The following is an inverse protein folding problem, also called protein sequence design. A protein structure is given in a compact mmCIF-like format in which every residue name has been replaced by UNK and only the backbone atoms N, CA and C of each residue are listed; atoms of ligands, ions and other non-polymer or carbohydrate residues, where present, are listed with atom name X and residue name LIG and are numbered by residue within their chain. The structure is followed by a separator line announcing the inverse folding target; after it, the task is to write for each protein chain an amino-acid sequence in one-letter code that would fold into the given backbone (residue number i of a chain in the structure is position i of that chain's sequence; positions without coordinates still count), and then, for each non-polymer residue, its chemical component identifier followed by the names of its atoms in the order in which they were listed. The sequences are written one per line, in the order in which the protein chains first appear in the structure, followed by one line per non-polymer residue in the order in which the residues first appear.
data_IF_448761674481
#
_entry.id   IF_448761674481
#
_cell.length_a   1.000
_cell.length_b   1.000
_cell.length_c   1.000
_cell.angle_alpha   90.00
_cell.angle_beta   90.00
_cell.angle_gamma   90.00
#
_symmetry.space_group_name_H-M   'P 1'
#
loop_
_entity.id
_entity.type
_entity.pdbx_description
1 polymer ?
#
# COMPACT_ATOMS: atom_id res chain seq x y z
N UNK A 1 15.38 0.16 -7.50
CA UNK A 1 15.53 -1.15 -7.70
C UNK A 1 15.55 -1.24 -6.18
N UNK A 2 15.48 -0.02 -4.77
CA UNK A 2 14.86 -0.02 -3.80
C UNK A 2 13.78 -0.94 -2.99
N UNK A 3 12.77 -0.74 -4.22
CA UNK A 3 11.67 -0.71 -4.22
C UNK A 3 11.15 -2.18 -4.13
N UNK A 4 11.60 -3.39 -4.83
CA UNK A 4 11.28 -4.88 -4.82
C UNK A 4 12.29 -5.12 -3.37
N UNK A 5 10.79 -6.67 -2.98
CA UNK A 5 11.50 -7.54 -2.22
C UNK A 5 11.32 -8.96 -2.91
N UNK A 6 12.18 -9.77 -2.95
CA UNK A 6 12.35 -11.14 -3.27
C UNK A 6 12.61 -11.86 -2.47
N UNK A 7 11.75 -13.29 -2.29
CA UNK A 7 11.85 -14.25 -1.57
C UNK A 7 12.73 -15.34 -1.72
N UNK A 8 13.10 -15.06 -3.33
CA UNK A 8 14.20 -16.19 -4.47
C UNK A 8 15.62 -15.47 -4.02
N UNK A 9 16.40 -16.48 -3.88
CA UNK A 9 18.06 -16.42 -3.95
C UNK A 9 18.56 -17.09 -2.65
N UNK A 10 19.57 -16.94 -2.43
CA UNK A 10 20.96 -17.30 -1.28
C UNK A 10 19.93 -17.11 0.04
N UNK A 11 19.65 -18.12 0.96
CA UNK A 11 18.82 -18.37 2.07
C UNK A 11 17.02 -17.82 1.92
N UNK A 12 16.99 -18.02 0.73
CA UNK A 12 15.21 -17.97 0.36
C UNK A 12 15.04 -19.17 -0.30
N UNK A 13 13.55 -19.22 -0.60
CA UNK A 13 12.74 -20.12 -1.12
C UNK A 13 13.57 -20.69 -2.62
N UNK A 14 13.59 -21.55 -3.44
CA UNK A 14 13.10 -21.94 -5.00
C UNK A 14 12.37 -21.93 -5.31
N UNK A 15 12.02 -21.60 -6.69
CA UNK A 15 10.82 -21.77 -7.68
C UNK A 15 10.14 -22.89 -7.44
N UNK A 16 10.76 -24.11 -7.06
CA UNK A 16 10.39 -25.56 -6.88
C UNK A 16 9.60 -25.94 -5.65
N UNK A 17 10.06 -25.38 -4.66
CA UNK A 17 9.79 -25.57 -2.99
C UNK A 17 8.58 -24.45 -2.95
N UNK A 18 8.59 -23.27 -3.84
CA UNK A 18 7.49 -22.47 -3.30
C UNK A 18 6.05 -22.53 -3.93
N UNK A 19 4.90 -23.34 -2.47
CA UNK A 19 3.81 -23.81 -2.95
C UNK A 19 3.01 -22.19 -2.72
N UNK A 20 1.93 -22.16 -3.37
CA UNK A 20 0.65 -21.31 -3.30
C UNK A 20 0.48 -20.67 -2.27
N UNK A 21 0.59 -21.17 -1.23
CA UNK A 21 0.50 -20.91 0.16
C UNK A 21 1.68 -19.46 0.41
N UNK A 22 2.63 -19.73 0.47
CA UNK A 22 3.57 -18.22 0.26
C UNK A 22 3.76 -17.45 -0.66
N UNK A 23 2.72 -17.72 -1.97
CA UNK A 23 2.63 -16.98 -2.87
C UNK A 23 1.63 -16.02 -2.53
N UNK A 24 0.64 -16.41 -2.04
CA UNK A 24 -0.86 -15.75 -1.79
C UNK A 24 -0.25 -14.19 -0.80
N UNK A 25 -0.93 -13.21 -0.74
CA UNK A 25 -1.05 -12.19 -0.22
C UNK A 25 -1.44 -12.32 1.50
N UNK A 26 -0.49 -11.64 2.35
CA UNK A 26 -0.88 -12.04 3.76
C UNK A 26 -1.28 -10.63 4.08
N UNK A 27 -2.24 -10.38 5.37
CA UNK A 27 -2.79 -9.47 5.67
C UNK A 27 -1.78 -8.43 6.06
N UNK A 28 -0.45 -8.85 7.39
CA UNK A 28 0.53 -8.58 7.22
C UNK A 28 1.46 -7.89 6.36
N UNK A 29 0.90 -7.58 4.81
CA UNK A 29 1.72 -6.91 3.78
C UNK A 29 0.82 -5.63 3.73
N UNK A 30 -0.15 -5.32 4.18
CA UNK A 30 -1.28 -4.35 4.01
C UNK A 30 -0.36 -2.60 4.35
N UNK A 31 -0.23 -1.69 3.66
CA UNK A 31 0.24 -0.58 3.40
C UNK A 31 1.99 -0.73 3.33
N UNK A 32 2.76 -2.69 3.47
CA UNK A 32 3.81 -2.52 3.11
C UNK A 32 4.32 -2.75 1.39
N UNK A 33 3.74 -4.16 1.03
CA UNK A 33 3.99 -4.38 0.02
C UNK A 33 2.36 -4.38 -0.60
N UNK A 34 2.67 -3.97 -2.24
CA UNK A 34 1.87 -3.78 -3.38
C UNK A 34 1.07 -4.99 -3.14
N UNK A 35 -0.38 -5.30 -3.17
CA UNK A 35 -0.93 -6.56 -3.66
C UNK A 35 -1.13 -6.88 -5.46
N UNK A 36 -0.79 -5.80 -6.03
CA UNK A 36 -1.24 -6.15 -7.51
C UNK A 36 -0.22 -6.16 -8.15
N UNK A 37 1.34 -5.65 -7.39
CA UNK A 37 2.49 -5.67 -8.80
C UNK A 37 3.36 -6.77 -8.39
N UNK A 38 3.39 -7.46 -8.89
CA UNK A 38 4.36 -8.46 -9.00
C UNK A 38 4.80 -9.68 -10.58
N UNK A 39 5.26 -9.84 -11.19
CA UNK A 39 5.43 -10.73 -12.36
C UNK A 39 5.20 -11.96 -12.67
N UNK A 40 4.51 -11.72 -14.03
CA UNK A 40 3.56 -12.73 -14.43
C UNK A 40 4.67 -13.83 -14.27
N UNK A 41 4.07 -15.47 -14.02
CA UNK A 41 4.81 -16.78 -14.29
C UNK A 41 5.52 -17.15 -13.10
N UNK A 42 6.79 -18.11 -13.31
CA UNK A 42 7.19 -18.65 -12.21
C UNK A 42 7.43 -17.75 -11.04
N UNK A 43 7.54 -16.52 -10.96
CA UNK A 43 7.84 -15.58 -10.06
C UNK A 43 6.83 -14.38 -9.55
N UNK A 44 5.32 -15.84 -9.36
CA UNK A 44 3.89 -14.79 -8.86
C UNK A 44 4.32 -14.74 -7.70
N UNK A 45 3.75 -13.80 -6.88
CA UNK A 45 3.70 -13.88 -5.53
C UNK A 45 4.73 -14.23 -4.91
N UNK A 46 6.39 -14.55 -5.43
CA UNK A 46 7.65 -14.45 -4.68
C UNK A 46 8.40 -13.05 -4.75
N UNK A 47 8.20 -12.18 -5.87
CA UNK A 47 8.69 -11.01 -5.98
C UNK A 47 8.25 -9.99 -5.68
N UNK A 48 7.90 -8.86 -4.76
CA UNK A 48 7.11 -7.93 -4.83
C UNK A 48 7.20 -6.07 -4.90
N UNK A 49 7.01 -5.51 -5.29
CA UNK A 49 7.53 -4.13 -4.81
C UNK A 49 6.66 -3.73 -3.69
N UNK A 50 7.02 -3.16 -2.80
CA UNK A 50 6.83 -2.27 -1.96
C UNK A 50 5.79 -1.12 -1.66
N UNK A 51 4.84 -0.62 -0.82
CA UNK A 51 4.02 0.36 -1.15
C UNK A 51 4.51 1.72 -1.21
N UNK A 52 4.03 2.44 -1.66
CA UNK A 52 4.53 3.91 -2.19
C UNK A 52 4.90 4.78 -0.83
N UNK A 53 4.24 4.67 0.26
CA UNK A 53 4.74 5.75 1.40
C UNK A 53 5.73 4.72 2.58
N UNK A 54 5.67 3.22 2.26
CA UNK A 54 6.96 2.24 3.05
C UNK A 54 8.27 3.13 2.64
N UNK A 55 9.29 2.74 4.19
CA UNK A 55 10.83 3.02 4.25
C UNK A 55 10.92 1.91 4.51
N UNK A 56 12.58 1.75 4.84
CA UNK A 56 12.78 0.67 5.38
C UNK A 56 13.86 1.29 6.62
N UNK A 57 13.71 0.92 7.59
CA UNK A 57 14.10 1.47 9.04
C UNK A 57 15.38 1.00 9.52
N UNK A 58 16.38 2.00 9.98
CA UNK A 58 17.83 1.71 10.39
C UNK A 58 18.28 0.30 10.66
N UNK A 59 17.40 -0.65 10.95
CA UNK A 59 17.55 -2.13 11.62
C UNK A 59 16.82 -3.14 10.49
N UNK A 60 16.53 -2.67 9.45
CA UNK A 60 16.02 -3.43 8.32
C UNK A 60 14.59 -3.73 8.29
N UNK A 61 13.89 -3.23 8.77
CA UNK A 61 12.30 -3.55 9.08
C UNK A 61 11.78 -2.28 8.04
N UNK A 62 10.47 -2.68 7.52
CA UNK A 62 9.62 -2.42 6.78
C UNK A 62 8.65 -1.52 7.52
N UNK A 63 8.37 -0.16 7.34
CA UNK A 63 7.51 0.54 8.32
C UNK A 63 6.71 1.08 6.91
N UNK A 64 5.47 1.98 7.49
CA UNK A 64 4.12 2.36 6.88
C UNK A 64 4.01 3.43 7.74
N UNK A 65 3.74 4.75 6.83
CA UNK A 65 3.29 6.05 7.83
C UNK A 65 1.80 5.78 8.32
N UNK A 66 1.63 6.22 9.35
CA UNK A 66 0.08 6.79 9.69
C UNK A 66 0.57 7.94 10.69
N UNK A 67 -1.04 8.67 10.57
CA UNK A 67 -1.24 9.47 11.41
C UNK A 67 -2.09 9.06 12.82
N UNK A 68 -1.85 10.23 13.66
CA UNK A 68 -1.80 9.78 14.96
C UNK A 68 -3.60 10.45 15.16
N UNK A 69 -4.26 9.65 15.79
CA UNK A 69 -5.47 9.44 16.23
C UNK A 69 -5.61 10.03 17.67
N UNK A 70 -6.07 11.05 18.44
CA UNK A 70 -6.30 11.40 19.37
C UNK A 70 -8.14 11.78 20.18
N UNK A 71 -8.67 11.24 20.55
CA UNK A 71 -10.39 11.33 21.09
C UNK A 71 -10.81 11.57 19.75
N UNK A 72 -11.12 10.50 18.65
CA UNK A 72 -11.67 10.70 17.72
C UNK A 72 -11.41 11.58 16.65
N UNK A 73 -10.20 12.55 17.05
CA UNK A 73 -9.41 13.63 15.96
C UNK A 73 -8.27 13.21 15.51
N UNK A 74 -8.31 12.89 14.32
CA UNK A 74 -7.20 13.04 13.01
C UNK A 74 -5.85 14.13 13.70
N UNK A 75 -4.49 13.81 13.77
CA UNK A 75 -3.98 14.99 13.44
C UNK A 75 -2.87 14.77 12.70
N UNK A 76 -2.11 15.83 12.50
CA UNK A 76 -1.12 16.12 11.53
C UNK A 76 -0.16 15.04 11.86
N UNK A 77 0.22 14.49 13.15
CA UNK A 77 1.18 13.80 13.68
C UNK A 77 1.35 12.81 12.75
N UNK A 78 3.10 12.00 12.21
CA UNK A 78 2.60 11.16 11.09
C UNK A 78 3.85 10.02 12.14
N UNK A 79 3.44 8.73 12.49
CA UNK A 79 3.89 7.71 13.26
C UNK A 79 4.22 6.65 12.08
N UNK A 80 6.06 6.08 11.97
CA UNK A 80 5.91 4.84 10.79
C UNK A 80 5.90 4.19 12.16
N UNK A 81 5.25 2.60 11.28
CA UNK A 81 4.57 1.03 12.07
C UNK A 81 4.97 0.01 11.19
N UNK A 82 5.98 -0.63 11.57
CA UNK A 82 5.71 -1.90 11.21
C UNK A 82 4.87 -3.26 11.23
N UNK A 83 5.19 -4.02 10.40
CA UNK A 83 3.51 -4.77 10.68
C UNK A 83 3.55 -5.30 12.24
N UNK A 84 4.28 -5.76 12.89
CA UNK A 84 4.38 -6.22 14.09
C UNK A 84 3.68 -5.32 14.96
N UNK A 85 4.18 -4.03 15.17
CA UNK A 85 3.76 -2.51 15.17
C UNK A 85 2.47 -2.46 15.62
N UNK A 86 1.61 -2.14 14.33
CA UNK A 86 0.45 -2.43 13.82
C UNK A 86 -0.54 -3.30 14.11
N UNK A 87 -0.66 -4.52 14.71
CA UNK A 87 -1.30 -5.44 15.37
C UNK A 87 -1.58 -4.67 16.56
N UNK A 88 -0.97 -4.22 17.53
CA UNK A 88 -1.44 -3.65 18.68
C UNK A 88 -2.19 -2.53 18.88
N UNK A 89 -2.70 -1.54 17.33
CA UNK A 89 -3.34 -1.04 17.71
C UNK A 89 -4.70 -1.37 16.28
N UNK A 90 -5.78 -0.11 16.82
CA UNK A 90 -6.58 0.27 15.79
C UNK A 90 -6.49 1.24 15.13
N UNK A 91 -6.38 1.17 13.59
CA UNK A 91 -5.84 1.78 12.39
C UNK A 91 -7.53 2.33 11.62
N UNK A 92 -7.46 2.96 11.17
CA UNK A 92 -8.69 3.70 10.42
C UNK A 92 -8.07 3.89 9.34
N UNK A 93 -9.50 3.47 8.39
CA UNK A 93 -8.93 3.27 7.10
C UNK A 93 -9.16 5.13 6.50
N UNK A 94 -8.26 5.31 5.52
CA UNK A 94 -7.98 6.53 4.80
C UNK A 94 -9.42 7.47 4.00
N UNK A 95 -10.34 6.23 3.74
CA UNK A 95 -11.31 6.93 3.37
C UNK A 95 -12.84 6.45 4.41
N UNK A 96 -12.73 7.21 5.30
CA UNK A 96 -13.54 7.59 6.63
C UNK A 96 -13.70 9.17 6.41
N UNK A 97 -14.99 9.33 5.99
CA UNK A 97 -15.25 10.79 6.08
C UNK A 97 -14.78 11.52 7.43
N UNK A 98 -14.65 12.45 7.43
CA UNK A 98 -13.58 13.40 8.68
C UNK A 98 -14.18 14.94 8.46
N UNK A 99 -14.48 15.72 9.67
CA UNK A 99 -15.39 17.06 9.36
C UNK A 99 -14.19 18.03 9.25
N UNK A 100 -14.22 19.25 9.26
CA UNK A 100 -13.25 20.20 8.93
C UNK A 100 -12.22 20.27 10.12
N UNK A 101 -13.12 20.16 11.69
CA UNK A 101 -11.77 20.27 12.46
C UNK A 101 -10.73 19.11 12.72
N UNK A 102 -11.43 18.01 11.61
CA UNK A 102 -10.29 16.53 11.87
C UNK A 102 -10.94 15.23 12.63
N UNK A 103 -11.69 15.82 13.06
CA UNK A 103 -13.01 14.62 14.00
C UNK A 103 -13.85 13.48 12.89
N UNK A 104 -13.76 12.55 12.72
CA UNK A 104 -14.78 11.69 12.50
C UNK A 104 -15.95 11.78 12.45
N UNK A 105 -16.64 11.87 11.56
CA UNK A 105 -18.06 12.08 11.31
C UNK A 105 -18.76 11.43 11.66
N UNK A 106 -18.71 9.93 11.43
CA UNK A 106 -19.56 8.74 12.32
C UNK A 106 -18.60 8.27 13.39
N UNK A 107 -19.77 7.98 14.37
CA UNK A 107 -19.31 7.24 15.76
C UNK A 107 -18.91 5.84 15.38
N UNK A 108 -19.11 4.75 14.73
CA UNK A 108 -18.30 4.23 14.17
C UNK A 108 -17.65 4.07 12.88
N UNK A 109 -16.38 3.56 12.84
CA UNK A 109 -15.22 3.36 11.88
C UNK A 109 -14.72 2.86 11.40
N UNK A 110 -14.40 2.55 10.04
CA UNK A 110 -13.86 0.97 9.43
C UNK A 110 -12.75 1.25 9.62
N UNK A 111 -11.90 0.11 10.45
CA UNK A 111 -11.00 0.32 10.64
C UNK A 111 -10.13 -1.61 10.69
N UNK A 112 -8.67 -1.50 11.17
CA UNK A 112 -8.19 -2.77 11.03
C UNK A 112 -7.72 -3.12 12.62
N UNK A 113 -8.13 -4.06 13.24
CA UNK A 113 -7.26 -4.46 14.62
C UNK A 113 -6.98 -5.91 14.52
N UNK A 114 -6.22 -6.72 14.72
CA UNK A 114 -5.39 -7.58 14.66
C UNK A 114 -5.38 -8.79 13.59
N UNK A 115 -4.93 -7.77 12.19
CA UNK A 115 -5.34 -8.84 10.73
C UNK A 115 -6.49 -8.56 10.19
N UNK A 116 -7.87 -8.08 11.61
CA UNK A 116 -8.90 -8.21 10.94
C UNK A 116 -9.90 -6.90 10.31
N UNK A 117 -10.75 -6.37 9.63
CA UNK A 117 -11.54 -5.92 9.39
C UNK A 117 -12.92 -5.72 10.53
N UNK A 118 -12.81 -4.65 10.72
CA UNK A 118 -13.88 -3.90 12.03
C UNK A 118 -14.65 -3.07 11.70
N UNK A 119 -15.81 -2.74 12.88
CA UNK A 119 -16.28 -1.49 13.04
C UNK A 119 -15.71 -1.01 14.03
N UNK A 120 -15.22 0.09 14.71
CA UNK A 120 -14.99 0.38 15.62
C UNK A 120 -15.55 1.62 16.60
N UNK A 121 -15.60 2.31 17.68
CA UNK A 121 -16.00 3.32 18.21
C UNK A 121 -14.65 4.28 17.77
N UNK A 122 -14.78 5.62 17.17
CA UNK A 122 -14.10 6.48 16.80
C UNK A 122 -13.43 6.80 18.09
N UNK A 123 -13.63 7.25 19.57
CA UNK A 123 -12.61 7.03 20.71
C UNK A 123 -11.93 5.83 20.69
N UNK A 124 -11.91 4.77 20.31
CA UNK A 124 -10.64 3.75 20.13
C UNK A 124 -10.05 3.92 18.91
N UNK A 125 -10.01 4.27 18.22
CA UNK A 125 -8.79 4.54 17.24
C UNK A 125 -7.60 5.17 17.47
N UNK A 126 -6.81 4.67 17.74
CA UNK A 126 -5.17 4.60 17.57
C UNK A 126 -4.59 5.56 16.80
N UNK A 127 -4.96 5.15 15.36
CA UNK A 127 -4.30 5.82 13.88
C UNK A 127 -5.35 6.03 12.78
N UNK A 128 -4.43 6.45 11.98
CA UNK A 128 -5.43 6.47 10.48
C UNK A 128 -4.29 6.25 9.37
N UNK A 129 -5.25 5.48 8.02
CA UNK A 129 -4.42 5.54 6.92
C UNK A 129 -4.06 7.33 6.76
N UNK A 130 -2.70 7.52 6.09
CA UNK A 130 -2.32 8.72 5.59
C UNK A 130 -3.37 8.67 3.78
N UNK A 131 -3.12 7.95 3.17
CA UNK A 131 -3.66 8.04 1.73
C UNK A 131 -4.50 6.74 1.36
N UNK A 132 -5.58 6.30 0.26
CA UNK A 132 -5.54 4.97 -0.16
C UNK A 132 -4.46 4.65 -1.10
N UNK A 133 -3.51 5.68 -1.22
CA UNK A 133 -2.70 5.27 -2.29
C UNK A 133 -1.56 4.60 -1.63
N UNK A 134 -1.69 4.81 -0.08
CA UNK A 134 -0.53 3.46 0.95
C UNK A 134 -0.12 2.34 0.47
N UNK A 135 -1.55 2.00 -0.08
CA UNK A 135 -1.90 0.61 0.19
C UNK A 135 -1.36 -0.06 -1.28
N UNK A 136 -1.31 0.63 -2.18
CA UNK A 136 -0.35 0.07 -3.45
C UNK A 136 1.15 0.29 -3.93
N UNK A 137 2.01 -0.29 -4.82
CA UNK A 137 2.82 0.50 -5.65
C UNK A 137 2.97 1.75 -5.98
N UNK A 138 4.32 2.28 -6.97
CA UNK A 138 3.76 3.68 -7.54
C UNK A 138 3.21 2.98 -9.33
N UNK A 139 3.67 2.40 -9.59
CA UNK A 139 3.26 1.98 -10.88
C UNK A 139 1.53 1.41 -10.70
N UNK A 140 1.22 0.89 -9.23
CA UNK A 140 -0.31 0.55 -9.29
C UNK A 140 -1.04 1.74 -8.96
N UNK A 141 -0.37 2.99 -8.35
CA UNK A 141 -1.34 4.27 -8.04
C UNK A 141 -1.14 5.02 -9.27
N UNK A 142 -0.50 4.94 -10.38
CA UNK A 142 -0.40 5.52 -11.81
C UNK A 142 -1.83 4.70 -12.59
N UNK A 143 -2.28 4.03 -11.93
CA UNK A 143 -3.33 3.26 -12.71
C UNK A 143 -4.67 4.09 -12.91
N UNK A 144 -5.51 4.61 -13.65
CA UNK A 144 -6.66 5.59 -13.04
C UNK A 144 -7.41 4.32 -12.64
N UNK A 145 -8.31 4.84 -12.01
CA UNK A 145 -9.59 4.22 -11.96
C UNK A 145 -9.30 2.45 -11.46
N UNK A 146 -8.33 2.63 -10.67
CA UNK A 146 -7.64 1.34 -10.03
C UNK A 146 -8.90 0.56 -8.92
N UNK A 147 -9.55 1.53 -8.37
CA UNK A 147 -10.37 0.88 -7.48
C UNK A 147 -11.65 0.57 -8.16
N UNK A 148 -11.67 0.15 -9.59
CA UNK A 148 -12.91 -0.32 -10.44
C UNK A 148 -12.63 -1.15 -11.42
N UNK A 149 -10.72 -1.46 -11.28
CA UNK A 149 -10.58 -2.87 -12.45
C UNK A 149 -10.33 -3.88 -11.71
N UNK A 150 -9.94 -5.15 -12.48
CA UNK A 150 -9.83 -5.94 -12.09
C UNK A 150 -8.52 -6.52 -12.12
N UNK A 151 -7.85 -7.35 -10.72
CA UNK A 151 -6.94 -7.44 -9.59
C UNK A 151 -5.30 -7.95 -11.23
N UNK A 152 -6.39 -8.63 -11.63
CA UNK A 152 -4.99 -9.58 -13.15
C UNK A 152 -4.72 -8.29 -14.25
N UNK A 153 -5.86 -7.62 -14.19
CA UNK A 153 -5.30 -6.68 -15.18
C UNK A 153 -4.55 -5.45 -15.04
N UNK A 154 -4.75 -5.04 -13.50
CA UNK A 154 -4.06 -4.09 -13.04
C UNK A 154 -2.66 -4.74 -13.00
N UNK A 155 -2.70 -6.36 -12.47
CA UNK A 155 -1.30 -6.77 -12.62
C UNK A 155 -0.46 -6.53 -13.98
N UNK A 156 -1.32 -6.61 -14.86
CA UNK A 156 -0.53 -6.32 -16.44
C UNK A 156 0.00 -5.64 -16.70
N UNK A 157 -0.65 -4.29 -16.19
CA UNK A 157 -0.71 -3.05 -16.45
C UNK A 157 0.37 -2.46 -16.35
N UNK A 158 0.44 -2.77 -14.75
CA UNK A 158 1.88 -2.12 -13.81
C UNK A 158 3.07 -2.94 -14.66
N UNK A 159 3.06 -3.83 -15.01
CA UNK A 159 4.19 -4.51 -15.68
C UNK A 159 4.48 -4.35 -17.08
N UNK A 160 3.45 -3.54 -17.62
CA UNK A 160 3.86 -3.06 -18.80
C UNK A 160 4.19 -1.56 -18.67
N UNK A 161 3.58 -1.04 -17.82
CA UNK A 161 4.38 0.31 -17.56
C UNK A 161 5.72 0.18 -17.78
N UNK A 162 6.73 -1.00 -17.04
CA UNK A 162 7.88 -1.04 -17.30
C UNK A 162 8.75 -1.06 -18.88
N UNK A 163 7.84 -1.24 -20.04
CA UNK A 163 7.98 -1.56 -21.33
C UNK A 163 7.45 -0.83 -22.12
N UNK A 164 7.23 0.49 -21.51
CA UNK A 164 6.67 1.84 -21.63
C UNK A 164 7.89 2.39 -22.55
N UNK A 165 7.84 2.78 -23.67
CA UNK A 165 8.42 3.48 -24.91
C UNK A 165 8.17 5.23 -24.90
N UNK A 166 9.13 6.01 -25.16
CA UNK A 166 9.19 7.33 -25.08
C UNK A 166 8.38 7.69 -26.55
N UNK A 167 7.64 8.86 -26.06
CA UNK A 167 6.90 8.94 -27.69
C UNK A 167 8.23 10.03 -28.35
N UNK A 168 7.96 10.90 -29.38
CA UNK A 168 8.31 11.58 -30.23
C UNK A 168 8.44 12.91 -30.06
N UNK A 169 7.17 13.21 -29.49
CA UNK A 169 6.60 14.57 -28.90
C UNK A 169 5.49 13.79 -27.20
N UNK A 170 6.43 14.07 -26.60
CA UNK A 170 6.06 14.02 -24.98
C UNK A 170 4.73 14.82 -24.96
N UNK A 171 3.53 14.41 -24.08
CA UNK A 171 2.40 15.20 -24.22
C UNK A 171 1.40 14.39 -22.54
N UNK A 172 1.07 15.28 -21.73
CA UNK A 172 0.03 14.76 -20.96
C UNK A 172 -0.85 14.02 -21.22
N UNK A 173 -0.92 13.10 -19.84
CA UNK A 173 -2.62 11.85 -19.89
C UNK A 173 -3.06 12.78 -19.91
N UNK A 174 -4.52 12.12 -20.66
CA UNK A 174 -5.48 12.97 -20.37
C UNK A 174 -6.72 12.79 -19.35
N UNK A 175 -6.29 11.47 -18.42
CA UNK A 175 -6.64 11.74 -17.33
C UNK A 175 -5.42 11.17 -16.82
N UNK A 176 -5.38 11.64 -15.57
CA UNK A 176 -4.04 11.08 -14.22
C UNK A 176 -4.50 11.17 -13.04
N UNK A 177 -3.91 10.45 -12.25
CA UNK A 177 -4.32 9.45 -11.05
C UNK A 177 -3.81 10.73 -9.35
N UNK A 178 -3.02 11.94 -10.32
CA UNK A 178 -2.75 13.26 -9.17
C UNK A 178 -0.96 12.80 -8.99
N UNK A 179 -0.60 11.58 -8.65
CA UNK A 179 0.85 11.18 -8.32
C UNK A 179 1.81 11.59 -10.07
N UNK A 180 0.68 11.54 -10.61
CA UNK A 180 2.28 12.03 -11.69
C UNK A 180 3.60 12.91 -11.36
N UNK A 181 3.45 14.19 -11.03
CA UNK A 181 3.99 15.28 -10.80
C UNK A 181 5.24 14.77 -9.95
N UNK A 182 4.47 14.06 -8.52
CA UNK A 182 5.86 13.23 -7.67
C UNK A 182 6.30 12.16 -7.99
N UNK A 183 6.17 11.49 -9.15
CA UNK A 183 6.68 10.53 -9.60
C UNK A 183 7.78 11.13 -11.19
N UNK A 184 7.34 11.98 -11.06
CA UNK A 184 8.17 12.43 -12.19
C UNK A 184 9.75 13.49 -11.46
N UNK A 185 9.37 13.98 -11.00
CA UNK A 185 10.52 14.29 -9.77
C UNK A 185 11.35 14.16 -9.07
N UNK A 186 11.44 12.89 -8.82
CA UNK A 186 12.08 11.88 -8.04
C UNK A 186 13.16 11.10 -8.77
#
# INVERSE_FOLDING_TARGET
HTSRVSAVGPGGLTRRIACFEVRDVHPTQYGIMCPIETPEGPNIGLINSLATYCRVNKFGYIESPYKKVVNGKVTSEIKYLSAIEEEKYTIAQANSPIKSNGSFEEELVACRKNLNFELSNRENIDFSDVSPKQLVSVAAALIPFLENDDANRALMGSNMMRQAVPLLKPESPLVGTGIESDVALD
#
